data_IF_667527716597
#
_entry.id   IF_667527716597
#
_cell.length_a   1.000
_cell.length_b   1.000
_cell.length_c   1.000
_cell.angle_alpha   90.00
_cell.angle_beta   90.00
_cell.angle_gamma   90.00
#
_symmetry.space_group_name_H-M   'P 1'
#
loop_
_entity.id
_entity.type
_entity.pdbx_description
1 polymer ?
#
# COMPACT_ATOMS: atom_id res chain seq x y z
N UNK A 1 28.60 -2.42 -32.70
CA UNK A 1 27.44 -2.43 -33.07
C UNK A 1 26.41 -1.73 -32.09
N UNK A 2 26.26 -0.56 -32.23
CA UNK A 2 25.00 -0.09 -31.10
C UNK A 2 24.21 -0.29 -30.98
N UNK A 3 23.19 -0.40 -29.56
CA UNK A 3 22.25 -0.09 -29.73
C UNK A 3 21.93 1.04 -29.27
N UNK A 4 20.47 1.26 -30.04
CA UNK A 4 19.55 2.46 -30.02
C UNK A 4 18.99 2.15 -28.97
N UNK A 5 19.39 3.45 -28.09
CA UNK A 5 17.90 4.36 -26.89
C UNK A 5 17.15 5.18 -27.77
N UNK A 6 15.99 4.41 -27.57
CA UNK A 6 14.78 5.00 -28.35
C UNK A 6 13.92 5.80 -27.31
N UNK A 7 14.94 7.43 -27.08
CA UNK A 7 13.97 8.09 -26.13
C UNK A 7 13.03 8.41 -27.01
N UNK A 8 11.80 8.47 -25.75
CA UNK A 8 10.54 9.54 -26.39
C UNK A 8 10.71 10.68 -26.15
N UNK A 9 10.20 11.73 -27.59
CA UNK A 9 10.73 12.86 -27.73
C UNK A 9 9.19 13.68 -26.78
N UNK A 10 9.54 14.74 -25.93
CA UNK A 10 9.10 15.67 -25.32
C UNK A 10 8.08 15.63 -24.20
N UNK A 11 8.24 14.97 -23.39
CA UNK A 11 7.39 15.70 -21.76
C UNK A 11 8.88 16.33 -21.67
N UNK A 12 8.46 17.60 -21.57
CA UNK A 12 9.28 18.41 -20.69
C UNK A 12 8.60 18.30 -19.23
N UNK A 13 9.61 18.28 -18.29
CA UNK A 13 9.13 18.09 -16.71
C UNK A 13 8.90 19.19 -16.25
N UNK A 14 8.69 20.52 -17.02
CA UNK A 14 8.04 21.81 -16.39
C UNK A 14 7.15 21.79 -16.15
N UNK A 15 5.50 20.95 -16.80
CA UNK A 15 4.31 21.49 -17.01
C UNK A 15 3.78 20.17 -16.70
N UNK A 16 3.63 19.50 -15.85
CA UNK A 16 2.58 19.34 -15.08
C UNK A 16 1.42 19.82 -14.76
N UNK A 17 0.35 20.33 -14.48
CA UNK A 17 -0.93 21.08 -14.08
C UNK A 17 -0.46 21.26 -12.88
N UNK A 18 0.36 22.05 -12.06
CA UNK A 18 0.21 21.72 -10.50
C UNK A 18 -1.34 21.59 -9.82
N UNK A 19 -2.28 22.17 -10.20
CA UNK A 19 -3.26 22.30 -9.66
C UNK A 19 -4.70 21.50 -10.32
N UNK A 20 -4.55 20.07 -10.18
CA UNK A 20 -6.35 19.25 -10.03
C UNK A 20 -6.98 20.68 -9.86
N UNK A 21 -8.04 21.22 -10.48
CA UNK A 21 -8.52 22.62 -10.06
C UNK A 21 -9.56 22.76 -8.94
N UNK A 22 -9.73 21.10 -8.81
CA UNK A 22 -10.80 21.14 -7.74
C UNK A 22 -10.51 21.15 -6.71
N UNK A 23 -9.34 20.52 -6.06
CA UNK A 23 -8.54 20.39 -5.16
C UNK A 23 -8.42 21.55 -4.16
N UNK A 24 -8.01 22.49 -4.58
CA UNK A 24 -8.56 23.89 -3.44
C UNK A 24 -9.61 24.14 -3.62
N UNK A 25 -10.24 24.09 -3.79
CA UNK A 25 -11.80 23.73 -3.64
C UNK A 25 -12.58 23.59 -2.36
N UNK A 26 -11.93 22.01 -2.88
CA UNK A 26 -12.36 20.80 -1.81
C UNK A 26 -11.58 21.22 -0.65
N UNK A 27 -10.40 21.37 -0.13
CA UNK A 27 -9.62 21.63 1.23
C UNK A 27 -10.56 22.03 2.14
N UNK A 28 -10.96 23.30 2.15
CA UNK A 28 -11.76 23.85 3.09
C UNK A 28 -12.92 23.14 4.30
N UNK A 29 -13.09 22.41 2.98
CA UNK A 29 -14.30 20.95 3.28
C UNK A 29 -13.91 20.09 3.63
N UNK A 30 -12.71 19.68 4.09
CA UNK A 30 -11.69 18.86 4.46
C UNK A 30 -11.75 17.59 3.21
N UNK A 31 -12.17 17.75 2.04
CA UNK A 31 -12.63 16.59 1.14
C UNK A 31 -11.37 16.45 0.18
N UNK A 32 -9.99 17.19 0.09
CA UNK A 32 -9.17 17.14 -0.36
C UNK A 32 -7.83 17.29 0.71
N UNK A 33 -6.87 16.80 -0.03
CA UNK A 33 -5.37 17.77 1.57
C UNK A 33 -4.89 18.69 1.08
N UNK A 34 -3.89 19.32 2.18
CA UNK A 34 -3.67 20.42 1.78
C UNK A 34 -2.59 20.96 1.09
N UNK A 35 -1.83 19.53 0.77
CA UNK A 35 -0.80 18.98 0.02
C UNK A 35 -0.79 19.66 -1.44
N UNK A 36 0.14 20.25 -2.27
CA UNK A 36 -0.44 19.90 -3.97
C UNK A 36 -0.28 18.80 -4.61
N UNK A 37 -0.43 18.69 -5.91
CA UNK A 37 -0.41 17.52 -6.89
C UNK A 37 0.85 16.83 -6.62
N UNK A 38 2.10 18.06 -6.60
CA UNK A 38 3.82 17.45 -6.86
C UNK A 38 4.02 17.00 -5.31
N UNK A 39 3.39 18.02 -4.58
CA UNK A 39 3.72 17.56 -3.26
C UNK A 39 3.08 15.90 -2.69
N UNK A 40 2.14 15.43 -3.30
CA UNK A 40 1.83 14.04 -3.15
C UNK A 40 2.51 13.30 -3.52
N UNK A 41 2.97 13.40 -4.80
CA UNK A 41 4.04 12.65 -5.84
C UNK A 41 4.89 12.04 -5.47
N UNK A 42 5.49 13.48 -4.94
CA UNK A 42 6.76 13.23 -3.48
C UNK A 42 6.84 12.58 -2.73
N UNK A 43 6.08 12.46 -1.46
CA UNK A 43 5.78 11.72 -0.70
C UNK A 43 5.24 10.29 -0.89
N UNK A 44 4.06 10.10 -1.85
CA UNK A 44 4.25 8.55 -2.50
C UNK A 44 5.10 7.68 -3.05
N UNK A 45 6.22 8.61 -3.51
CA UNK A 45 7.70 8.24 -3.77
C UNK A 45 8.37 7.87 -2.81
N UNK A 46 8.61 8.59 -2.11
CA UNK A 46 9.29 8.41 -0.76
C UNK A 46 8.47 7.35 0.41
N UNK A 47 7.76 7.09 0.16
CA UNK A 47 7.02 6.01 1.35
C UNK A 47 7.01 4.38 0.02
N UNK A 48 7.44 4.33 -0.59
CA UNK A 48 8.12 3.21 -1.29
C UNK A 48 9.33 2.72 -0.76
N UNK A 49 10.16 3.66 -0.54
CA UNK A 49 11.30 3.57 -0.29
C UNK A 49 11.84 3.14 1.23
N UNK A 50 10.44 3.80 2.20
CA UNK A 50 10.38 3.66 3.85
C UNK A 50 9.28 2.71 3.55
N UNK A 51 8.72 1.45 2.87
CA UNK A 51 8.39 0.41 2.76
C UNK A 51 9.57 -0.56 2.50
N UNK A 52 10.18 -0.08 1.22
CA UNK A 52 11.32 -1.49 1.27
C UNK A 52 12.04 -1.80 2.32
N UNK A 53 12.46 -0.32 3.31
CA UNK A 53 13.17 -0.54 4.06
C UNK A 53 12.37 -1.08 5.78
N UNK A 54 11.22 -1.33 5.51
CA UNK A 54 10.53 -1.85 6.82
C UNK A 54 10.68 -3.15 7.04
N UNK A 55 11.69 -4.20 6.10
CA UNK A 55 11.71 -5.53 6.39
C UNK A 55 12.19 -5.94 8.25
N UNK A 56 13.18 -5.12 8.27
CA UNK A 56 13.84 -5.41 9.45
C UNK A 56 12.93 -5.22 10.86
N UNK A 57 11.93 -4.48 10.75
CA UNK A 57 11.20 -4.37 11.73
C UNK A 57 10.15 -5.35 11.95
N UNK A 58 9.33 -5.82 10.59
CA UNK A 58 8.31 -6.77 10.56
C UNK A 58 9.10 -8.18 11.27
N UNK A 59 10.18 -8.21 10.74
CA UNK A 59 11.04 -9.52 11.38
C UNK A 59 11.56 -10.04 13.20
N UNK A 60 10.91 -8.33 13.82
CA UNK A 60 11.33 -8.15 14.98
C UNK A 60 10.00 -8.19 15.92
N UNK A 61 8.72 -8.24 14.58
CA UNK A 61 7.40 -8.64 15.24
C UNK A 61 7.27 -9.91 16.42
N UNK A 62 6.83 -9.83 17.67
CA UNK A 62 6.79 -10.66 18.50
C UNK A 62 5.27 -11.29 19.05
N UNK A 63 4.42 -10.44 18.58
CA UNK A 63 2.97 -10.71 18.38
C UNK A 63 2.33 -10.89 17.25
N UNK A 64 1.12 -11.59 17.16
CA UNK A 64 0.46 -12.16 15.96
C UNK A 64 0.01 -11.10 14.79
N UNK A 65 0.03 -11.12 13.80
CA UNK A 65 -0.33 -10.02 13.03
C UNK A 65 -0.74 -10.94 11.90
N UNK A 66 -2.06 -10.36 11.32
CA UNK A 66 -2.43 -10.89 10.13
C UNK A 66 -2.99 -9.88 9.07
N UNK A 67 -2.26 -10.39 7.87
CA UNK A 67 -2.36 -9.47 6.51
C UNK A 67 -3.92 -10.11 5.36
N UNK A 68 -4.73 -8.90 5.37
CA UNK A 68 -5.36 -9.06 4.40
C UNK A 68 -5.40 -8.63 3.13
N UNK A 69 -5.02 -9.26 2.00
CA UNK A 69 -4.35 -8.33 0.97
C UNK A 69 -5.43 -7.67 -0.31
N UNK A 70 -5.90 -6.96 -0.71
CA UNK A 70 -6.77 -6.12 -1.32
C UNK A 70 -5.77 -6.43 -2.64
N UNK A 71 -6.25 -6.94 -3.87
CA UNK A 71 -6.26 -7.56 -5.00
C UNK A 71 -6.62 -6.68 -6.18
N UNK A 72 -7.62 -5.50 -6.15
CA UNK A 72 -8.29 -4.73 -6.58
C UNK A 72 -6.81 -3.76 -7.37
N UNK A 73 -7.55 -3.30 -8.36
CA UNK A 73 -6.53 -2.29 -8.55
C UNK A 73 -6.70 -0.63 -8.03
N UNK A 74 -5.83 0.30 -8.04
CA UNK A 74 -6.13 1.36 -7.74
C UNK A 74 -5.33 2.33 -8.29
N UNK A 75 -5.35 3.86 -7.95
CA UNK A 75 -5.14 4.86 -8.21
C UNK A 75 -3.64 5.00 -8.08
N UNK A 76 -2.73 4.71 -9.27
CA UNK A 76 -1.38 5.51 -9.29
C UNK A 76 -0.33 3.56 -9.32
N UNK A 77 -1.15 2.57 -9.37
CA UNK A 77 -0.01 1.21 -9.36
C UNK A 77 -0.48 -0.07 -9.94
N UNK A 78 0.03 -0.92 -10.45
CA UNK A 78 -0.47 -2.15 -11.01
C UNK A 78 -0.74 -2.51 -9.50
N UNK A 79 -1.38 -3.47 -9.21
CA UNK A 79 -1.98 -4.26 -8.35
C UNK A 79 -1.23 -5.63 -7.95
N UNK A 80 -0.04 -5.83 -8.94
CA UNK A 80 0.40 -7.46 -8.71
C UNK A 80 1.83 -7.21 -8.20
N UNK A 81 3.06 -6.10 -7.98
CA UNK A 81 4.02 -5.76 -7.64
C UNK A 81 4.36 -5.80 -6.50
N UNK A 82 3.43 -4.89 -5.77
CA UNK A 82 3.36 -4.49 -4.60
C UNK A 82 2.99 -5.42 -3.36
N UNK A 83 2.75 -6.95 -3.93
CA UNK A 83 2.49 -8.06 -3.36
C UNK A 83 2.75 -8.97 -3.08
N UNK A 84 3.71 -9.31 -4.45
CA UNK A 84 4.74 -10.47 -4.16
C UNK A 84 6.12 -10.08 -2.93
N UNK A 85 6.60 -8.52 -2.84
CA UNK A 85 6.98 -8.03 -1.71
C UNK A 85 7.11 -8.73 -0.45
N UNK A 86 5.73 -9.35 -0.55
CA UNK A 86 5.55 -9.58 0.72
C UNK A 86 5.34 -11.10 1.11
N UNK A 87 5.49 -11.79 0.21
CA UNK A 87 5.95 -13.03 -0.07
C UNK A 87 7.01 -13.89 0.99
N UNK A 88 8.27 -12.99 1.02
CA UNK A 88 9.17 -13.84 1.57
C UNK A 88 8.95 -13.44 3.08
N UNK A 89 8.48 -12.18 3.22
CA UNK A 89 8.34 -12.12 5.30
C UNK A 89 7.60 -13.30 6.17
N UNK A 90 6.29 -14.22 5.63
CA UNK A 90 6.08 -14.96 6.52
C UNK A 90 6.99 -15.79 6.86
N UNK A 91 7.74 -16.31 5.92
CA UNK A 91 8.85 -17.34 6.04
C UNK A 91 9.56 -17.37 6.94
N UNK A 92 10.20 -15.93 7.55
CA UNK A 92 11.65 -15.10 8.34
C UNK A 92 10.45 -15.12 10.06
N UNK A 93 9.27 -15.16 9.96
CA UNK A 93 8.40 -14.69 10.90
C UNK A 93 7.13 -15.43 11.16
N UNK A 94 7.30 -16.14 12.12
CA UNK A 94 5.98 -17.03 12.16
C UNK A 94 4.89 -16.48 12.47
N UNK A 95 4.74 -14.81 13.64
CA UNK A 95 4.07 -14.25 14.01
C UNK A 95 3.01 -14.16 12.50
N UNK A 96 3.63 -13.33 11.47
CA UNK A 96 3.02 -12.89 10.27
C UNK A 96 2.78 -13.94 9.60
N UNK A 97 0.98 -13.70 8.95
CA UNK A 97 0.50 -14.31 7.98
C UNK A 97 -0.50 -13.57 7.28
N UNK A 98 -0.29 -14.36 6.08
CA UNK A 98 -1.79 -13.73 5.13
C UNK A 98 -2.83 -14.42 5.44
N UNK A 99 -3.65 -13.70 5.87
CA UNK A 99 -5.46 -14.44 6.28
C UNK A 99 -6.12 -14.88 5.29
N UNK A 100 -5.91 -13.56 4.02
CA UNK A 100 -6.58 -13.67 3.14
C UNK A 100 -6.14 -12.60 1.77
N UNK A 101 -6.50 -13.08 0.64
CA UNK A 101 -6.58 -11.90 -0.55
C UNK A 101 -7.98 -12.19 -0.94
N UNK A 102 -8.58 -10.75 -1.29
CA UNK A 102 -9.60 -10.07 -1.37
C UNK A 102 -9.83 -9.16 -2.76
N UNK A 103 -10.79 -9.38 -3.37
CA UNK A 103 -10.90 -9.19 -5.07
C UNK A 103 -11.07 -7.30 -4.80
N UNK A 104 -11.31 -6.79 -3.63
CA UNK A 104 -11.80 -5.27 -3.47
C UNK A 104 -10.35 -4.61 -3.61
N UNK A 105 -9.68 -3.43 -3.46
CA UNK A 105 -8.85 -2.19 -3.25
C UNK A 105 -8.61 -1.71 -1.98
N UNK A 106 -7.55 -0.89 -1.50
CA UNK A 106 -7.67 -0.72 -0.61
C UNK A 106 -8.21 -0.07 0.09
N UNK A 107 -9.10 1.03 -0.87
CA UNK A 107 -9.86 1.84 -0.33
C UNK A 107 -11.27 1.22 -0.24
N UNK A 108 -11.76 0.46 -0.52
CA UNK A 108 -13.23 -0.39 -0.56
C UNK A 108 -12.78 -1.70 0.50
N UNK A 109 -11.52 -2.52 0.49
CA UNK A 109 -11.87 -3.90 1.54
C UNK A 109 -12.48 -3.54 2.79
N UNK A 110 -12.32 -1.93 3.39
CA UNK A 110 -13.76 -2.06 4.46
C UNK A 110 -14.61 -2.83 4.63
N UNK A 111 -15.43 -1.84 3.10
CA UNK A 111 -16.75 -1.64 2.72
C UNK A 111 -17.23 -3.38 2.25
N UNK A 112 -16.45 -3.90 1.36
CA UNK A 112 -16.50 -4.69 0.57
C UNK A 112 -16.52 -6.35 0.74
N UNK A 113 -15.08 -6.28 1.64
CA UNK A 113 -14.83 -7.64 2.64
C UNK A 113 -14.35 -7.38 3.86
N UNK A 114 -15.42 -6.62 4.36
CA UNK A 114 -15.77 -6.32 6.31
C UNK A 114 -15.27 -8.13 6.44
N UNK A 115 -16.22 -8.90 6.24
CA UNK A 115 -16.18 -10.28 6.36
C UNK A 115 -15.04 -11.36 6.82
N UNK A 116 -13.98 -11.06 5.81
CA UNK A 116 -12.59 -11.15 5.57
C UNK A 116 -11.75 -10.68 6.40
N UNK A 117 -11.66 -9.19 6.45
CA UNK A 117 -11.36 -8.53 8.01
C UNK A 117 -11.68 -8.92 9.20
N UNK A 118 -13.03 -9.08 9.07
CA UNK A 118 -13.58 -9.85 11.06
C UNK A 118 -13.42 -10.92 10.95
N UNK A 119 -12.69 -11.96 10.09
CA UNK A 119 -11.97 -13.15 10.06
C UNK A 119 -10.71 -12.95 10.39
N UNK A 120 -9.88 -12.00 9.84
CA UNK A 120 -8.43 -12.12 10.35
C UNK A 120 -8.25 -11.50 11.74
N UNK A 121 -9.40 -10.50 12.41
CA UNK A 121 -9.40 -9.89 13.88
C UNK A 121 -9.67 -11.02 14.63
N UNK A 122 -10.31 -12.23 14.43
CA UNK A 122 -10.66 -13.09 14.89
C UNK A 122 -9.27 -13.77 15.55
N UNK A 123 -9.08 -14.34 14.24
CA UNK A 123 -7.62 -15.00 14.12
C UNK A 123 -6.69 -15.05 15.04
N UNK A 124 -6.28 -13.24 14.67
CA UNK A 124 -5.54 -12.38 15.23
C UNK A 124 -5.55 -12.54 17.23
N UNK A 125 -7.06 -12.25 17.72
CA UNK A 125 -7.10 -12.51 18.84
C UNK A 125 -6.94 -13.66 19.56
N UNK A 126 -7.44 -15.07 18.65
CA UNK A 126 -6.90 -16.46 19.20
C UNK A 126 -5.73 -17.10 19.37
N UNK A 127 -4.60 -16.37 18.31
CA UNK A 127 -3.32 -16.55 18.17
C UNK A 127 -2.38 -15.67 19.57
N UNK A 128 -3.20 -14.66 20.03
CA UNK A 128 -2.77 -13.81 20.98
C UNK A 128 -3.43 -14.50 22.21
N UNK A 129 -4.45 -15.04 22.17
CA UNK A 129 -4.75 -15.78 23.52
C UNK A 129 -3.86 -17.40 23.80
N UNK A 130 -3.61 -17.68 23.06
CA UNK A 130 -2.65 -18.98 22.80
C UNK A 130 -1.23 -18.54 23.07
N UNK A 131 -0.80 -17.12 22.89
CA UNK A 131 0.21 -16.78 23.72
C UNK A 131 0.70 -16.76 25.07
N UNK A 132 -0.58 -15.89 25.86
CA UNK A 132 -0.06 -15.66 26.51
C UNK A 132 -0.94 -16.46 27.95
N UNK A 133 -1.16 -17.60 27.48
CA UNK A 133 -1.31 -18.96 28.41
C UNK A 133 -0.38 -19.92 28.46
#
# INVERSE_FOLDING_TARGET
>A
MGAHRGGRPGADPAHLPQDAPDLPLARPFGLAASMSAAQHAEVNIEINEVCAALEPVLDRLTCPVRYVLATGANLGGGAEEMRASLDPVPNRNPNLRVSAKVGSNHTQILRKDFRAVAAAVRETADAHGHQVR
#
